data_IF_127024915485
#
_entry.id   IF_127024915485
#
_cell.length_a   1.000
_cell.length_b   1.000
_cell.length_c   1.000
_cell.angle_alpha   90.00
_cell.angle_beta   90.00
_cell.angle_gamma   90.00
#
_symmetry.space_group_name_H-M   'P 1'
#
loop_
_entity.id
_entity.type
_entity.pdbx_description
1 polymer ?
#
# COMPACT_ATOMS: atom_id res chain seq x y z
N UNK A 1 -8.09 -10.78 4.22
CA UNK A 1 -8.33 -10.00 4.82
C UNK A 1 -9.25 -8.66 3.44
N UNK A 2 -10.57 -8.31 4.41
CA UNK A 2 -11.66 -7.64 3.08
C UNK A 2 -11.17 -6.08 3.62
N UNK A 3 -10.42 -5.62 2.21
CA UNK A 3 -10.01 -4.62 2.30
C UNK A 3 -11.16 -3.16 2.70
N UNK A 4 -12.40 -3.92 2.20
CA UNK A 4 -13.69 -2.52 2.69
C UNK A 4 -13.75 -2.60 4.29
N UNK A 5 -13.71 -4.23 4.72
CA UNK A 5 -13.79 -4.17 6.01
C UNK A 5 -13.04 -3.44 6.76
N UNK A 6 -11.64 -3.24 6.26
CA UNK A 6 -10.64 -3.10 6.75
C UNK A 6 -10.64 -1.37 6.92
N UNK A 7 -11.37 -0.63 5.83
CA UNK A 7 -11.54 1.00 5.64
C UNK A 7 -12.76 1.29 6.74
N UNK A 8 -13.36 0.52 6.87
CA UNK A 8 -15.06 0.75 7.86
C UNK A 8 -14.47 0.56 8.89
N UNK A 9 -13.62 -0.43 9.86
CA UNK A 9 -13.35 -0.55 11.03
C UNK A 9 -12.35 0.89 11.16
N UNK A 10 -11.59 1.60 10.12
CA UNK A 10 -11.01 2.60 10.50
C UNK A 10 -11.82 3.55 10.58
N UNK A 11 -12.27 3.52 9.62
CA UNK A 11 -13.23 5.05 9.66
C UNK A 11 -14.37 5.44 11.00
N UNK A 12 -14.57 4.06 11.47
CA UNK A 12 -15.33 3.64 12.66
C UNK A 12 -14.03 4.25 14.05
N UNK A 13 -12.97 3.90 13.80
CA UNK A 13 -11.81 4.48 14.99
C UNK A 13 -11.58 6.03 14.84
N UNK A 14 -11.93 5.89 13.90
CA UNK A 14 -11.54 7.34 13.44
C UNK A 14 -12.62 8.68 14.11
N UNK A 15 -13.71 8.42 13.69
CA UNK A 15 -14.59 9.12 14.09
C UNK A 15 -14.62 9.26 15.61
N UNK A 16 -14.78 7.78 16.60
CA UNK A 16 -14.54 7.74 17.81
C UNK A 16 -13.01 8.81 18.54
N UNK A 17 -12.27 8.62 17.64
CA UNK A 17 -11.14 9.57 18.17
C UNK A 17 -11.22 10.86 17.95
N UNK A 18 -11.86 11.33 17.15
CA UNK A 18 -12.67 13.12 16.42
C UNK A 18 -13.56 13.21 17.65
N UNK A 19 -14.48 12.19 18.45
CA UNK A 19 -15.44 12.60 19.14
C UNK A 19 -16.84 12.94 18.12
N UNK A 20 -16.63 12.54 16.74
CA UNK A 20 -17.57 12.78 15.52
C UNK A 20 -18.35 11.48 15.48
N UNK A 21 -19.71 12.01 14.55
CA UNK A 21 -19.97 10.77 13.53
C UNK A 21 -19.52 10.19 12.74
N UNK A 22 -19.68 8.86 12.40
CA UNK A 22 -19.12 8.44 11.13
C UNK A 22 -19.48 9.42 9.76
N UNK A 23 -20.53 9.58 9.94
CA UNK A 23 -20.90 10.53 8.23
C UNK A 23 -20.83 11.98 7.81
N UNK A 24 -20.27 12.38 9.45
CA UNK A 24 -19.92 13.83 9.55
C UNK A 24 -18.25 13.65 9.49
N UNK A 25 -17.51 12.44 9.10
CA UNK A 25 -16.34 12.64 8.49
C UNK A 25 -16.11 13.89 7.59
N UNK A 26 -15.01 14.85 7.84
CA UNK A 26 -14.38 15.18 6.54
C UNK A 26 -12.87 15.20 6.90
N UNK A 27 -12.41 15.71 5.70
CA UNK A 27 -10.64 15.79 5.84
C UNK A 27 -10.04 14.51 5.11
N UNK A 28 -8.69 14.52 6.01
CA UNK A 28 -7.62 13.03 5.30
C UNK A 28 -8.07 11.83 5.87
N UNK A 29 -8.40 10.66 4.95
CA UNK A 29 -8.70 9.68 5.74
C UNK A 29 -7.39 8.95 6.69
N UNK A 30 -6.39 8.90 6.48
CA UNK A 30 -4.73 8.55 6.90
C UNK A 30 -4.49 9.80 7.58
N UNK A 31 -4.53 9.57 8.79
CA UNK A 31 -3.88 11.12 10.09
C UNK A 31 -2.73 10.19 10.56
N UNK A 32 -1.70 11.58 10.89
CA UNK A 32 -0.30 10.74 11.53
C UNK A 32 -1.74 10.50 13.33
N UNK A 33 -1.11 9.84 13.87
CA UNK A 33 -1.08 9.57 15.07
C UNK A 33 0.33 8.97 16.11
N UNK A 34 0.19 9.60 17.12
CA UNK A 34 1.37 9.58 18.15
C UNK A 34 1.00 8.17 18.84
N UNK A 35 2.23 8.19 19.87
CA UNK A 35 2.12 6.92 20.77
C UNK A 35 1.10 6.87 21.66
N UNK A 36 0.52 8.31 22.29
CA UNK A 36 -0.60 8.11 22.69
C UNK A 36 -1.88 8.12 22.47
N UNK A 37 -1.53 7.71 21.28
CA UNK A 37 -3.15 7.57 20.43
C UNK A 37 -3.70 8.75 19.85
N UNK A 38 -3.03 10.24 20.21
CA UNK A 38 -3.53 11.25 19.85
C UNK A 38 -3.98 11.55 18.03
N UNK A 39 -4.58 12.28 17.57
CA UNK A 39 -4.31 12.80 15.86
C UNK A 39 -3.85 14.19 15.66
N UNK A 40 -2.27 14.09 14.66
CA UNK A 40 -2.12 15.44 14.63
C UNK A 40 -0.80 15.95 14.97
N UNK A 41 -0.43 15.04 15.97
CA UNK A 41 0.49 15.47 17.28
C UNK A 41 1.88 15.26 16.35
N UNK A 42 2.27 14.64 15.67
CA UNK A 42 3.46 14.02 14.82
C UNK A 42 4.16 14.82 13.54
N UNK A 43 4.84 15.93 13.69
CA UNK A 43 6.05 16.34 13.09
C UNK A 43 5.44 17.37 11.48
N UNK A 44 6.18 18.46 11.49
CA UNK A 44 6.15 19.62 10.13
C UNK A 44 4.48 19.67 9.53
N UNK A 45 3.32 19.25 9.53
CA UNK A 45 1.79 20.11 9.63
C UNK A 45 1.72 20.89 10.73
N UNK A 46 1.32 22.51 10.79
CA UNK A 46 0.76 22.90 11.96
C UNK A 46 -0.72 22.70 11.42
N UNK A 47 -1.58 21.98 11.08
CA UNK A 47 -2.92 21.67 11.15
C UNK A 47 -3.71 20.40 12.07
N UNK A 48 -3.37 20.12 13.13
CA UNK A 48 -4.16 20.00 14.25
C UNK A 48 -4.82 18.09 13.85
N UNK A 49 -5.98 18.09 14.53
CA UNK A 49 -6.53 17.08 13.96
C UNK A 49 -6.75 16.44 11.95
N UNK A 50 -6.51 17.64 11.35
CA UNK A 50 -6.63 17.46 9.81
C UNK A 50 -5.66 17.14 9.42
N UNK A 51 -4.76 17.03 9.88
CA UNK A 51 -2.75 16.74 9.46
C UNK A 51 -3.42 15.22 8.49
N UNK A 52 -2.32 15.45 7.51
CA UNK A 52 -2.52 14.49 6.19
C UNK A 52 -1.20 13.26 6.86
N UNK A 53 -1.29 12.48 6.77
CA UNK A 53 0.19 11.20 6.79
C UNK A 53 0.64 11.59 5.64
N UNK A 54 2.09 11.60 5.63
CA UNK A 54 3.07 12.02 5.07
C UNK A 54 3.60 10.45 4.27
N UNK A 55 3.89 10.49 2.88
CA UNK A 55 4.34 9.39 2.11
C UNK A 55 5.45 8.41 2.59
N UNK A 56 6.09 9.24 3.54
CA UNK A 56 7.51 8.79 4.42
C UNK A 56 6.85 7.73 5.57
N UNK A 57 5.90 8.20 6.35
CA UNK A 57 5.16 7.27 7.23
C UNK A 57 4.07 6.00 6.86
N UNK A 58 3.37 6.52 5.38
CA UNK A 58 3.16 5.47 4.54
C UNK A 58 4.03 4.40 4.35
N UNK A 59 5.30 4.54 3.62
CA UNK A 59 6.41 3.52 3.21
C UNK A 59 6.98 3.04 4.60
N UNK A 60 7.18 3.39 5.59
CA UNK A 60 7.85 3.23 6.93
C UNK A 60 6.62 2.06 7.26
N UNK A 61 5.69 2.47 7.44
CA UNK A 61 4.28 1.25 8.09
C UNK A 61 4.43 0.47 6.62
N UNK A 62 4.68 0.10 5.43
CA UNK A 62 4.96 -1.09 4.69
C UNK A 62 5.96 -1.72 5.25
N UNK A 63 7.66 -0.92 5.10
CA UNK A 63 8.67 -1.78 5.87
C UNK A 63 8.11 -2.31 6.94
N UNK A 64 7.65 -1.84 7.91
CA UNK A 64 7.57 -2.53 9.21
C UNK A 64 6.54 -3.40 9.01
N UNK A 65 5.54 -3.58 8.53
CA UNK A 65 4.05 -5.03 8.37
C UNK A 65 5.07 -5.97 7.47
N UNK A 66 5.83 -5.77 6.76
CA UNK A 66 7.28 -6.73 5.54
C UNK A 66 7.76 -7.03 6.90
N UNK A 67 8.42 -6.40 7.47
CA UNK A 67 9.40 -7.18 8.28
C UNK A 67 8.86 -7.76 9.33
N UNK A 68 7.42 -7.62 10.35
CA UNK A 68 6.30 -8.63 11.28
C UNK A 68 6.14 -9.74 10.51
N UNK A 69 5.75 -9.41 9.29
CA UNK A 69 5.34 -11.03 8.45
C UNK A 69 6.72 -11.44 7.79
N UNK A 70 7.94 -11.58 8.52
CA UNK A 70 8.81 -12.10 8.33
C UNK A 70 9.82 -11.91 6.41
N UNK A 71 9.15 -11.21 5.81
CA UNK A 71 8.97 -11.04 4.54
C UNK A 71 10.92 -9.77 4.09
N UNK A 72 11.63 -9.35 5.46
CA UNK A 72 12.94 -8.45 5.40
C UNK A 72 13.60 -9.53 4.70
N UNK A 73 14.62 -9.65 4.05
CA UNK A 73 15.84 -10.34 2.94
C UNK A 73 16.89 -9.93 4.08
N UNK A 74 17.76 -11.13 3.81
CA UNK A 74 18.88 -11.19 5.05
C UNK A 74 20.16 -10.16 4.55
N UNK A 75 19.38 -9.52 3.59
CA UNK A 75 20.61 -8.58 3.18
C UNK A 75 20.18 -7.39 2.51
N UNK A 76 20.45 -6.15 3.71
CA UNK A 76 20.44 -5.21 3.16
C UNK A 76 19.44 -4.26 2.22
N UNK A 77 17.87 -3.79 2.69
CA UNK A 77 17.27 -2.73 2.47
C UNK A 77 17.00 -2.46 0.82
N UNK A 78 16.16 -3.59 0.47
CA UNK A 78 15.97 -3.46 -0.76
C UNK A 78 14.60 -4.67 -0.44
N UNK A 79 13.06 -4.72 -0.42
CA UNK A 79 12.38 -4.77 -1.47
C UNK A 79 11.10 -3.77 -1.13
N UNK A 80 10.79 -3.50 0.05
CA UNK A 80 9.48 -3.16 0.16
C UNK A 80 9.70 -1.40 0.10
N UNK A 81 8.78 -0.94 -0.56
CA UNK A 81 8.28 0.51 -0.88
C UNK A 81 7.01 1.09 -0.90
N UNK A 82 6.54 2.21 -0.62
CA UNK A 82 5.52 2.35 -0.95
C UNK A 82 4.86 2.18 -2.16
N UNK A 83 5.58 1.83 -3.34
CA UNK A 83 5.02 1.20 -4.49
C UNK A 83 4.64 -0.41 -4.90
N UNK A 84 5.45 -0.94 -3.62
CA UNK A 84 5.17 -2.42 -3.77
C UNK A 84 4.07 -3.34 -3.76
N UNK A 85 2.81 -2.57 -3.18
CA UNK A 85 1.45 -2.93 -3.22
C UNK A 85 0.82 -2.95 -4.99
N UNK A 86 1.38 -1.72 -5.33
CA UNK A 86 1.45 -1.56 -6.93
C UNK A 86 1.74 -2.40 -7.67
N UNK A 87 3.08 -3.08 -7.32
CA UNK A 87 3.71 -4.13 -8.50
C UNK A 87 3.20 -5.30 -7.74
N UNK A 88 2.85 -5.91 -6.08
CA UNK A 88 2.12 -7.20 -6.36
C UNK A 88 0.67 -7.06 -6.87
N UNK A 89 0.41 -6.15 -6.77
CA UNK A 89 -1.03 -6.48 -7.80
C UNK A 89 -0.99 -6.19 -8.94
N UNK A 90 -0.57 -6.19 -9.69
CA UNK A 90 -0.04 -6.23 -11.32
C UNK A 90 0.28 -7.41 -11.44
N UNK A 91 1.34 -7.95 -10.45
CA UNK A 91 1.76 -9.01 -10.80
C UNK A 91 0.56 -10.03 -10.53
N UNK A 92 0.03 -10.11 -9.08
CA UNK A 92 -1.41 -10.95 -8.81
C UNK A 92 -2.38 -10.97 -10.06
N UNK A 93 -2.88 -10.03 -10.28
CA UNK A 93 -3.71 -9.75 -11.08
C UNK A 93 -3.24 -10.20 -12.70
N UNK A 94 -1.98 -10.29 -12.99
CA UNK A 94 -1.60 -10.87 -14.47
C UNK A 94 -1.72 -12.48 -14.10
N UNK A 95 -1.03 -12.84 -13.43
CA UNK A 95 -0.84 -14.45 -12.71
C UNK A 95 -2.55 -15.26 -12.84
N UNK A 96 -3.35 -14.71 -12.29
CA UNK A 96 -4.46 -15.07 -12.01
C UNK A 96 -5.12 -14.46 -13.54
N UNK A 97 -4.91 -14.21 -14.77
CA UNK A 97 -5.10 -14.71 -15.86
C UNK A 97 -6.04 -13.05 -16.25
N UNK A 98 -6.03 -12.13 -15.59
CA UNK A 98 -6.03 -11.00 -15.68
C UNK A 98 -5.61 -9.60 -16.71
N UNK A 99 -6.78 -9.19 -17.73
CA UNK A 99 -6.27 -8.76 -19.11
C UNK A 99 -5.49 -7.66 -18.78
N UNK A 100 -4.42 -7.33 -19.71
CA UNK A 100 -3.71 -5.86 -19.48
C UNK A 100 -4.82 -4.68 -19.41
N UNK A 101 -5.78 -4.95 -20.27
CA UNK A 101 -6.71 -3.85 -20.15
C UNK A 101 -7.47 -3.58 -18.68
N UNK A 102 -7.89 -4.04 -18.06
CA UNK A 102 -8.47 -4.79 -16.63
C UNK A 102 -7.63 -4.24 -15.11
N UNK A 103 -5.80 -4.34 -15.60
CA UNK A 103 -5.19 -4.41 -14.85
C UNK A 103 -4.92 -2.81 -14.85
N UNK A 104 -4.85 -2.49 -16.37
CA UNK A 104 -4.58 -1.22 -16.53
C UNK A 104 -5.52 -0.03 -16.02
N UNK A 105 -6.86 -0.41 -15.97
CA UNK A 105 -8.41 0.57 -15.79
C UNK A 105 -8.18 0.60 -14.06
N UNK A 106 -7.81 -0.58 -13.28
CA UNK A 106 -7.82 -1.08 -11.98
C UNK A 106 -6.23 -0.08 -11.45
N UNK A 107 -5.33 -0.14 -11.69
CA UNK A 107 -4.14 0.48 -11.88
C UNK A 107 -3.61 2.05 -12.07
N UNK A 108 -4.67 2.42 -12.76
CA UNK A 108 -4.78 3.49 -13.47
C UNK A 108 -3.54 3.67 -14.35
N UNK A 109 -3.32 3.04 -14.93
CA UNK A 109 -1.88 2.87 -15.86
C UNK A 109 -2.68 3.51 -17.30
N UNK A 110 -2.23 4.56 -17.77
CA UNK A 110 -2.07 5.26 -19.26
C UNK A 110 -1.55 4.40 -20.14
N UNK A 111 -0.40 3.97 -20.07
CA UNK A 111 0.49 3.30 -20.62
C UNK A 111 0.92 1.64 -20.88
N UNK A 112 1.12 1.35 -21.43
CA UNK A 112 1.01 -0.63 -21.47
C UNK A 112 2.56 -1.17 -20.76
N UNK A 113 3.36 -0.23 -21.42
CA UNK A 113 4.74 -0.40 -21.01
C UNK A 113 5.15 -0.28 -19.57
N UNK A 114 4.45 0.53 -19.00
CA UNK A 114 4.85 1.04 -17.24
C UNK A 114 4.09 -0.33 -16.82
N UNK A 115 2.41 -0.74 -17.41
CA UNK A 115 1.83 -1.72 -16.99
C UNK A 115 2.51 -2.86 -16.47
N UNK A 116 3.03 -2.89 -17.76
CA UNK A 116 4.30 -4.28 -18.43
C UNK A 116 5.25 -4.38 -17.28
N UNK A 117 5.99 -3.53 -16.73
CA UNK A 117 7.05 -2.77 -16.10
C UNK A 117 6.45 -3.48 -14.64
N UNK A 118 5.46 -3.08 -14.22
CA UNK A 118 5.03 -3.69 -12.71
C UNK A 118 5.12 -5.29 -13.02
N UNK A 119 4.01 -5.64 -13.65
CA UNK A 119 4.10 -6.78 -14.16
C UNK A 119 5.33 -7.34 -14.24
N UNK A 120 6.43 -7.57 -14.92
CA UNK A 120 7.27 -8.22 -15.26
C UNK A 120 8.40 -8.05 -13.71
N UNK A 121 8.37 -7.58 -13.10
CA UNK A 121 8.68 -7.04 -11.65
C UNK A 121 8.90 -8.11 -11.04
N UNK A 122 7.41 -8.09 -11.06
CA UNK A 122 7.35 -9.64 -9.89
C UNK A 122 7.08 -10.77 -10.78
N UNK A 123 7.56 -11.25 -11.76
CA UNK A 123 7.15 -11.96 -12.58
C UNK A 123 8.49 -12.78 -12.65
N UNK A 124 9.54 -12.29 -12.80
CA UNK A 124 10.79 -12.41 -12.18
C UNK A 124 11.46 -13.64 -11.59
N UNK A 125 10.27 -14.18 -10.72
CA UNK A 125 10.60 -15.62 -10.07
C UNK A 125 9.72 -16.50 -10.86
N UNK A 126 8.63 -16.45 -11.89
CA UNK A 126 7.32 -17.59 -11.85
C UNK A 126 7.43 -17.77 -13.44
N UNK A 127 7.77 -16.72 -14.47
CA UNK A 127 8.12 -16.62 -15.57
C UNK A 127 9.48 -16.28 -16.18
N UNK A 128 10.14 -17.30 -15.49
CA UNK A 128 12.09 -16.91 -16.22
C UNK A 128 12.12 -18.27 -17.01
N UNK A 129 12.51 -17.98 -18.06
CA UNK A 129 12.94 -18.40 -19.39
C UNK A 129 14.11 -19.73 -18.53
N UNK A 130 15.23 -19.38 -18.16
CA UNK A 130 15.62 -20.29 -17.42
C UNK A 130 15.14 -21.14 -16.67
N UNK A 131 13.72 -20.80 -16.22
CA UNK A 131 13.29 -22.32 -15.74
C UNK A 131 12.69 -23.53 -15.96
N UNK A 132 12.42 -22.84 -17.80
CA UNK A 132 11.83 -23.69 -18.61
C UNK A 132 13.47 -24.97 -19.85
N UNK A 133 14.33 -24.38 -19.09
CA UNK A 133 15.78 -24.57 -19.81
C UNK A 133 16.53 -25.83 -19.18
N UNK A 134 15.61 -26.05 -17.68
CA UNK A 134 16.83 -26.91 -17.24
C UNK A 134 18.22 -27.06 -16.74
N UNK A 135 18.61 -25.64 -16.80
CA UNK A 135 19.74 -25.61 -16.33
C UNK A 135 20.22 -25.09 -14.91
#
# INVERSE_FOLDING_TARGET
MCPVLAVQAWTDRLAALLGRDRDDLTGPLFRPVDRRGQLGSLGASRHGPDARLSDAAIRDAVIRRATAAGLSPAHGHRFFTAHSTRSGFATQAAANGASERAIMDQGRWRSLQVARSYIRRGSVFTDNAAGGLGL
#
